data_IF_323025423897
#
_entry.id   IF_323025423897
#
_cell.length_a   1.000
_cell.length_b   1.000
_cell.length_c   1.000
_cell.angle_alpha   90.00
_cell.angle_beta   90.00
_cell.angle_gamma   90.00
#
_symmetry.space_group_name_H-M   'P 1'
#
loop_
_entity.id
_entity.type
_entity.pdbx_description
1 polymer ?
#
# COMPACT_ATOMS: atom_id res chain seq x y z
N UNK A 1 11.21 -31.51 -24.62
CA UNK A 1 11.09 -31.70 -22.58
C UNK A 1 12.55 -30.20 -22.77
N UNK A 2 13.58 -30.10 -23.83
CA UNK A 2 14.72 -29.59 -23.76
C UNK A 2 14.11 -27.74 -23.24
N UNK A 3 13.45 -26.69 -23.71
CA UNK A 3 12.85 -25.51 -23.60
C UNK A 3 12.54 -25.32 -22.24
N UNK A 4 11.39 -25.85 -21.62
CA UNK A 4 11.12 -25.33 -20.48
C UNK A 4 12.11 -25.93 -19.05
N UNK A 5 12.89 -27.24 -19.32
CA UNK A 5 14.11 -27.06 -18.11
C UNK A 5 15.21 -26.03 -17.73
N UNK A 6 15.15 -25.64 -19.19
CA UNK A 6 16.11 -24.51 -19.71
C UNK A 6 16.11 -23.18 -19.24
N UNK A 7 14.88 -23.11 -19.12
CA UNK A 7 14.83 -21.43 -18.35
C UNK A 7 13.94 -21.70 -17.24
N UNK A 8 13.75 -22.95 -16.17
CA UNK A 8 14.41 -22.92 -15.14
C UNK A 8 12.57 -23.19 -14.53
N UNK A 9 11.44 -23.32 -15.29
CA UNK A 9 9.98 -23.51 -15.33
C UNK A 9 9.59 -25.29 -14.53
N UNK A 10 8.81 -24.66 -13.69
CA UNK A 10 8.37 -26.28 -13.30
C UNK A 10 7.45 -26.76 -13.65
N UNK A 11 7.02 -27.77 -14.13
CA UNK A 11 5.89 -28.35 -14.67
C UNK A 11 4.85 -29.23 -13.67
N UNK A 12 3.97 -28.93 -13.28
CA UNK A 12 2.87 -29.35 -12.20
C UNK A 12 2.11 -30.24 -12.50
N UNK A 13 1.53 -30.40 -13.86
CA UNK A 13 0.91 -31.44 -14.64
C UNK A 13 1.75 -32.46 -15.05
N UNK A 14 1.59 -34.08 -14.59
CA UNK A 14 1.65 -34.82 -14.87
C UNK A 14 1.02 -36.01 -15.78
N UNK A 15 -0.58 -35.82 -16.07
CA UNK A 15 -1.33 -36.48 -16.16
C UNK A 15 -1.72 -36.38 -17.12
N UNK A 16 -3.07 -36.94 -17.69
CA UNK A 16 -3.82 -36.50 -19.18
C UNK A 16 -4.57 -35.44 -18.73
N UNK A 17 -4.86 -34.52 -19.40
CA UNK A 17 -5.53 -33.39 -19.73
C UNK A 17 -6.81 -33.51 -20.69
N UNK A 18 -6.96 -34.08 -21.34
CA UNK A 18 -7.64 -34.48 -22.44
C UNK A 18 -8.36 -35.79 -22.62
N UNK A 19 -9.84 -36.06 -22.85
CA UNK A 19 -10.34 -37.57 -22.93
C UNK A 19 -9.63 -38.46 -23.63
N UNK A 20 -9.14 -37.82 -24.74
CA UNK A 20 -8.35 -38.96 -25.54
C UNK A 20 -6.61 -38.83 -24.78
N UNK A 21 -6.46 -39.10 -23.37
CA UNK A 21 -5.39 -39.09 -22.70
C UNK A 21 -4.34 -38.49 -23.05
N UNK A 22 -4.24 -37.51 -23.42
CA UNK A 22 -3.13 -36.42 -23.81
C UNK A 22 -3.16 -35.61 -22.89
N UNK A 23 -1.79 -34.82 -22.57
CA UNK A 23 -1.66 -33.87 -21.57
C UNK A 23 -0.95 -32.54 -22.55
N UNK A 24 -2.23 -31.67 -22.97
CA UNK A 24 -2.03 -30.36 -23.85
C UNK A 24 -2.37 -29.66 -22.72
N UNK A 25 -3.17 -29.33 -21.58
CA UNK A 25 -3.04 -27.96 -20.52
C UNK A 25 -1.93 -28.58 -19.52
N UNK A 26 -0.85 -27.60 -19.63
CA UNK A 26 0.34 -27.21 -18.84
C UNK A 26 -0.24 -26.28 -17.61
N UNK A 27 0.10 -26.69 -16.40
CA UNK A 27 1.01 -25.18 -15.23
C UNK A 27 1.96 -25.85 -15.24
N UNK A 28 2.97 -24.32 -15.52
CA UNK A 28 4.42 -23.67 -15.32
C UNK A 28 4.38 -22.96 -14.56
N UNK A 29 5.30 -22.95 -13.57
CA UNK A 29 5.40 -22.42 -12.29
C UNK A 29 6.91 -21.52 -12.70
N UNK A 30 7.84 -20.20 -12.26
CA UNK A 30 8.29 -19.40 -12.26
C UNK A 30 8.60 -18.71 -10.93
N UNK A 31 9.75 -19.24 -10.12
CA UNK A 31 9.88 -18.50 -8.99
C UNK A 31 8.07 -18.11 -7.97
N UNK A 32 7.52 -18.63 -7.95
CA UNK A 32 6.14 -19.12 -6.97
C UNK A 32 6.32 -20.58 -7.03
N UNK A 33 5.62 -20.80 -5.84
CA UNK A 33 4.80 -22.19 -5.37
C UNK A 33 3.49 -22.42 -5.52
N UNK A 34 3.70 -23.32 -6.68
CA UNK A 34 1.85 -23.95 -7.10
C UNK A 34 1.73 -25.00 -5.57
N UNK A 35 0.28 -24.66 -5.21
CA UNK A 35 0.02 -25.84 -4.51
C UNK A 35 -1.24 -26.40 -4.82
N UNK A 36 -1.85 -27.57 -3.93
CA UNK A 36 -3.39 -27.74 -3.88
C UNK A 36 -3.59 -28.22 -5.85
N UNK A 37 -3.04 -28.58 -6.45
CA UNK A 37 -2.76 -29.24 -8.24
C UNK A 37 -4.02 -30.28 -8.09
N UNK A 38 -5.12 -29.83 -8.43
CA UNK A 38 -5.97 -31.24 -8.98
C UNK A 38 -6.22 -30.72 -10.38
N UNK A 39 -6.18 -32.67 -11.11
CA UNK A 39 -6.96 -32.59 -12.39
C UNK A 39 -7.99 -33.12 -12.17
N UNK A 40 -8.89 -32.68 -12.47
CA UNK A 40 -10.87 -33.45 -12.51
C UNK A 40 -11.14 -34.35 -13.69
N UNK A 41 -12.00 -35.97 -13.22
CA UNK A 41 -12.12 -36.03 -14.27
C UNK A 41 -12.89 -35.74 -15.79
N UNK A 42 -12.46 -36.14 -16.39
CA UNK A 42 -13.48 -35.73 -18.03
C UNK A 42 -14.81 -35.88 -18.01
N UNK A 43 -15.27 -34.51 -17.79
CA UNK A 43 -17.09 -34.79 -17.74
C UNK A 43 -17.55 -34.64 -19.52
N UNK A 44 -18.44 -35.52 -20.01
CA UNK A 44 -18.80 -35.70 -21.75
C UNK A 44 -19.45 -34.44 -21.82
N UNK A 45 -20.02 -34.00 -20.91
CA UNK A 45 -21.58 -33.24 -20.75
C UNK A 45 -20.92 -31.76 -21.08
N UNK A 46 -19.56 -31.38 -21.06
CA UNK A 46 -19.41 -29.98 -20.40
C UNK A 46 -17.71 -29.62 -21.30
N UNK A 47 -16.98 -30.59 -21.68
CA UNK A 47 -15.58 -30.33 -22.90
C UNK A 47 -15.17 -31.58 -22.66
N UNK A 48 -14.24 -32.15 -23.36
CA UNK A 48 -13.34 -32.81 -23.98
C UNK A 48 -11.94 -32.24 -22.87
N UNK A 49 -12.05 -31.18 -22.75
CA UNK A 49 -10.84 -31.07 -21.28
C UNK A 49 -11.32 -31.43 -20.13
N UNK A 50 -9.98 -31.59 -19.70
CA UNK A 50 -10.28 -32.02 -17.74
C UNK A 50 -10.28 -30.76 -17.24
N UNK A 51 -10.80 -30.84 -16.15
CA UNK A 51 -10.84 -29.42 -15.49
C UNK A 51 -9.57 -29.20 -14.04
N UNK A 52 -8.72 -28.03 -14.30
CA UNK A 52 -7.71 -28.06 -13.42
C UNK A 52 -8.08 -26.86 -12.58
N UNK A 53 -7.48 -27.34 -11.72
CA UNK A 53 -7.56 -26.46 -10.89
C UNK A 53 -6.14 -26.01 -9.40
N UNK A 54 -5.42 -25.15 -9.18
CA UNK A 54 -4.32 -25.03 -8.09
C UNK A 54 -4.61 -24.03 -7.71
N UNK A 55 -3.91 -23.75 -6.68
CA UNK A 55 -3.32 -22.47 -5.49
C UNK A 55 -2.47 -22.34 -5.63
N UNK A 56 -1.89 -20.83 -5.56
CA UNK A 56 -0.42 -19.90 -5.45
C UNK A 56 -0.20 -19.99 -3.78
N UNK A 57 0.88 -20.72 -3.86
CA UNK A 57 1.26 -20.15 -2.39
C UNK A 57 2.07 -19.12 -2.28
N UNK A 58 1.05 -17.69 -1.63
CA UNK A 58 1.66 -16.03 -1.76
C UNK A 58 2.15 -16.54 -0.44
N UNK A 59 3.52 -17.17 0.12
CA UNK A 59 4.57 -16.88 1.17
C UNK A 59 4.19 -15.28 1.39
N UNK A 60 3.68 -15.02 2.43
CA UNK A 60 3.34 -13.41 2.57
C UNK A 60 4.18 -12.66 2.11
N UNK A 61 3.58 -12.34 1.00
CA UNK A 61 4.44 -10.96 0.28
C UNK A 61 4.05 -9.63 1.33
N UNK A 62 4.89 -9.29 2.05
CA UNK A 62 5.31 -8.44 3.65
C UNK A 62 4.21 -7.86 2.91
N UNK A 63 3.14 -7.82 3.84
CA UNK A 63 2.14 -6.94 4.02
C UNK A 63 2.70 -5.74 4.83
N UNK A 64 3.03 -4.63 3.96
CA UNK A 64 4.04 -3.85 5.09
C UNK A 64 3.55 -3.46 6.00
N UNK A 65 3.59 -3.87 7.21
CA UNK A 65 2.92 -3.56 8.96
C UNK A 65 2.75 -2.01 8.63
N UNK A 66 1.70 -1.98 9.05
CA UNK A 66 1.26 -0.45 9.09
C UNK A 66 2.18 0.17 10.39
N UNK A 67 3.63 1.25 9.95
CA UNK A 67 3.78 1.42 11.05
C UNK A 67 3.32 2.92 11.40
N UNK A 68 3.96 2.91 13.14
CA UNK A 68 3.23 4.05 14.24
C UNK A 68 4.05 5.01 13.75
N UNK A 69 4.40 5.90 13.01
CA UNK A 69 5.15 7.57 13.03
C UNK A 69 4.39 8.86 14.02
N UNK A 70 5.46 8.89 15.58
CA UNK A 70 4.97 10.09 16.12
C UNK A 70 5.46 11.66 15.50
N UNK A 71 4.51 12.75 15.55
CA UNK A 71 5.39 14.05 14.42
C UNK A 71 4.48 14.83 15.19
N UNK A 72 4.62 15.70 15.46
CA UNK A 72 4.31 17.61 16.02
C UNK A 72 4.36 18.14 14.18
N UNK A 73 3.06 18.82 14.37
CA UNK A 73 3.27 20.12 13.19
C UNK A 73 3.93 21.61 13.65
N UNK A 74 5.08 21.79 12.70
CA UNK A 74 5.83 22.22 13.53
C UNK A 74 6.09 23.59 12.25
N UNK A 75 5.24 24.77 12.11
CA UNK A 75 5.14 25.38 11.07
C UNK A 75 4.97 26.69 10.89
N UNK A 76 5.24 28.08 10.58
CA UNK A 76 5.63 29.41 10.87
C UNK A 76 4.19 29.79 11.89
N UNK A 77 2.89 29.81 12.24
CA UNK A 77 1.69 29.86 12.96
C UNK A 77 2.06 29.01 14.01
N UNK A 78 2.71 27.68 14.45
CA UNK A 78 3.23 27.10 15.62
C UNK A 78 4.68 27.99 16.44
N UNK A 79 5.07 28.16 15.60
CA UNK A 79 6.42 29.23 15.85
C UNK A 79 6.15 30.25 16.91
N UNK A 80 5.30 31.36 15.76
CA UNK A 80 4.96 32.40 16.82
C UNK A 80 4.01 32.29 17.79
N UNK A 81 3.05 31.30 17.90
CA UNK A 81 2.10 30.65 18.94
C UNK A 81 3.45 30.14 20.30
N UNK A 82 4.00 29.92 19.97
CA UNK A 82 4.93 29.06 20.78
C UNK A 82 5.94 29.94 21.54
N UNK A 83 6.46 31.35 20.99
CA UNK A 83 6.92 32.67 21.20
C UNK A 83 6.09 33.17 21.92
N UNK A 84 4.58 33.15 21.66
CA UNK A 84 3.38 33.76 22.22
C UNK A 84 3.31 33.71 23.74
N UNK A 85 3.21 32.06 23.87
CA UNK A 85 2.67 30.89 24.67
C UNK A 85 3.97 30.88 25.90
N UNK A 86 5.13 31.75 25.54
CA UNK A 86 6.28 31.44 26.86
C UNK A 86 6.18 32.57 27.83
N UNK A 87 6.26 31.93 28.89
CA UNK A 87 5.96 32.54 30.08
C UNK A 87 7.29 33.66 30.51
N UNK A 88 6.92 34.96 30.82
CA UNK A 88 7.72 35.84 30.79
C UNK A 88 9.12 35.57 32.21
N UNK A 89 8.60 34.79 32.50
CA UNK A 89 9.62 34.06 33.58
C UNK A 89 10.78 33.74 33.22
N UNK A 90 10.82 32.88 32.36
CA UNK A 90 12.05 32.70 31.10
C UNK A 90 13.10 33.84 30.36
N UNK A 91 12.24 34.62 30.73
CA UNK A 91 12.76 36.38 30.08
C UNK A 91 13.85 36.93 30.62
N UNK A 92 13.48 36.55 32.30
CA UNK A 92 14.51 37.34 33.34
C UNK A 92 14.71 36.29 34.42
N UNK A 93 15.62 36.28 35.09
CA UNK A 93 15.92 35.75 36.34
C UNK A 93 15.62 36.44 37.88
N UNK A 94 14.05 36.23 37.81
CA UNK A 94 13.83 37.30 39.02
C UNK A 94 14.12 36.26 40.18
N UNK A 95 15.38 36.71 41.14
CA UNK A 95 15.72 36.63 42.14
C UNK A 95 16.40 35.86 42.76
N UNK A 96 17.55 35.53 42.33
CA UNK A 96 18.55 34.16 43.04
C UNK A 96 18.38 34.02 44.22
N UNK A 97 17.11 34.09 45.45
CA UNK A 97 17.22 34.24 46.59
C UNK A 97 16.87 33.19 47.48
N UNK A 98 17.16 31.71 46.79
CA UNK A 98 17.14 30.48 47.38
C UNK A 98 17.74 29.23 46.12
N UNK A 99 18.73 29.17 46.69
CA UNK A 99 19.49 28.14 45.84
C UNK A 99 18.97 26.83 45.63
N UNK A 100 18.50 26.87 44.15
CA UNK A 100 17.85 25.73 43.56
C UNK A 100 18.99 24.71 42.99
N UNK A 101 19.24 23.81 43.13
CA UNK A 101 20.20 23.15 42.13
C UNK A 101 20.27 23.31 40.63
N UNK A 102 21.43 23.95 40.25
CA UNK A 102 21.37 23.72 38.48
C UNK A 102 20.31 22.54 38.03
N UNK A 103 20.20 21.18 38.52
CA UNK A 103 19.50 20.22 37.94
C UNK A 103 18.04 20.48 37.86
N UNK A 104 17.60 21.09 38.93
CA UNK A 104 16.08 21.84 39.40
C UNK A 104 15.92 22.88 38.45
N UNK A 105 16.83 23.61 37.95
CA UNK A 105 16.31 24.68 36.89
C UNK A 105 16.53 24.55 35.27
N UNK A 106 17.38 23.17 35.62
CA UNK A 106 17.13 22.84 33.95
C UNK A 106 15.75 22.07 33.62
N UNK A 107 15.47 21.08 34.37
CA UNK A 107 14.24 20.31 34.78
C UNK A 107 12.97 21.16 34.74
N UNK A 108 12.82 22.21 35.35
CA UNK A 108 11.78 23.35 35.17
C UNK A 108 11.83 23.85 34.51
N UNK A 109 12.85 24.24 33.52
CA UNK A 109 12.89 25.03 32.08
C UNK A 109 12.64 23.61 31.23
N UNK A 110 12.97 22.65 31.10
CA UNK A 110 12.59 21.65 30.40
C UNK A 110 11.59 21.51 30.53
N UNK A 111 10.63 20.82 31.33
CA UNK A 111 9.19 21.19 31.77
C UNK A 111 8.28 22.01 31.13
N UNK A 112 8.60 23.38 31.63
CA UNK A 112 8.37 24.30 30.67
C UNK A 112 7.70 24.54 29.52
N UNK A 113 9.24 24.36 28.80
CA UNK A 113 8.88 24.28 26.97
C UNK A 113 8.65 23.45 26.31
N UNK A 114 8.51 22.18 27.26
CA UNK A 114 7.63 20.74 26.65
C UNK A 114 6.67 21.16 26.98
N UNK A 115 5.62 21.61 28.05
CA UNK A 115 4.48 22.30 28.46
C UNK A 115 4.12 23.19 27.10
N UNK A 116 4.86 24.05 26.97
CA UNK A 116 4.35 24.91 26.40
C UNK A 116 4.24 24.23 24.32
N UNK A 117 4.97 23.59 24.57
CA UNK A 117 5.58 23.32 22.97
C UNK A 117 4.01 21.90 22.93
N UNK A 118 3.63 21.38 23.78
CA UNK A 118 2.72 20.57 23.67
C UNK A 118 1.54 20.94 23.46
N UNK A 119 1.49 21.94 24.06
CA UNK A 119 0.29 23.15 23.96
C UNK A 119 -0.19 23.37 22.87
N UNK A 120 1.03 24.05 21.92
CA UNK A 120 0.90 24.69 20.63
C UNK A 120 1.07 23.94 19.39
N UNK A 121 1.60 22.66 19.56
CA UNK A 121 1.99 21.33 18.92
C UNK A 121 1.77 20.25 19.41
N UNK A 122 0.72 19.66 19.70
CA UNK A 122 0.41 18.62 20.29
C UNK A 122 1.08 16.91 19.52
N UNK A 123 1.74 16.27 20.00
CA UNK A 123 2.05 14.88 19.62
C UNK A 123 1.11 14.32 18.97
N UNK A 124 1.05 14.15 17.68
CA UNK A 124 0.28 13.08 16.68
C UNK A 124 0.86 11.97 16.40
N UNK A 125 -0.16 11.20 16.46
CA UNK A 125 0.90 9.75 16.30
C UNK A 125 -0.57 9.11 14.53
N UNK A 126 0.34 9.03 14.11
CA UNK A 126 -0.11 8.87 12.17
C UNK A 126 0.30 7.16 12.08
N UNK A 127 -0.57 6.41 11.42
CA UNK A 127 -0.73 5.15 11.23
C UNK A 127 -0.40 5.64 9.71
N UNK A 128 1.06 5.22 9.16
CA UNK A 128 1.45 4.98 8.09
C UNK A 128 1.13 3.67 7.64
N UNK A 129 0.26 3.34 6.49
CA UNK A 129 0.57 2.47 5.86
C UNK A 129 1.50 2.26 4.22
N UNK A 130 2.74 1.51 4.59
CA UNK A 130 3.34 1.37 2.81
C UNK A 130 2.15 0.99 1.70
N UNK A 131 1.77 1.91 0.93
CA UNK A 131 1.48 1.62 -0.47
C UNK A 131 2.40 0.31 -0.85
N UNK A 132 2.03 -0.88 -1.53
CA UNK A 132 2.81 -1.52 -1.94
C UNK A 132 3.82 -0.53 -3.25
N UNK A 133 4.68 -0.85 -3.40
CA UNK A 133 5.70 -0.34 -4.17
C UNK A 133 5.09 -1.09 -5.58
N UNK A 134 4.21 -0.67 -6.58
CA UNK A 134 3.54 -1.35 -7.37
C UNK A 134 5.47 -1.46 -8.66
N UNK A 135 6.35 -2.34 -8.80
CA UNK A 135 7.35 -1.96 -9.54
C UNK A 135 7.19 -1.23 -10.82
N UNK A 136 6.23 -2.39 -11.24
CA UNK A 136 5.80 -2.20 -12.85
C UNK A 136 4.76 -0.15 -12.85
N UNK A 137 4.18 0.29 -12.16
CA UNK A 137 4.34 1.45 -11.83
C UNK A 137 5.32 2.64 -11.75
N UNK A 138 6.03 2.82 -13.12
CA UNK A 138 6.65 3.47 -12.76
C UNK A 138 6.11 4.78 -13.67
N UNK A 139 7.25 6.42 -13.60
CA UNK A 139 7.05 7.64 -14.25
C UNK A 139 6.27 7.55 -15.94
N UNK A 140 6.79 6.30 -16.39
CA UNK A 140 6.26 6.09 -17.69
C UNK A 140 5.08 5.38 -17.68
N UNK A 141 4.89 4.62 -17.31
CA UNK A 141 3.44 3.82 -17.04
C UNK A 141 2.11 4.76 -16.65
N UNK A 142 2.58 6.04 -15.57
CA UNK A 142 1.64 6.50 -14.79
C UNK A 142 1.85 7.73 -15.88
N UNK A 143 2.71 8.34 -16.54
CA UNK A 143 2.71 9.22 -17.76
C UNK A 143 1.23 8.39 -19.08
N UNK A 144 2.01 7.42 -19.56
CA UNK A 144 1.12 6.43 -20.37
C UNK A 144 -0.42 6.18 -19.85
N UNK A 145 -1.12 6.19 -18.48
CA UNK A 145 -2.22 6.16 -17.69
C UNK A 145 -2.58 7.22 -18.40
N UNK A 146 -2.46 8.60 -17.56
CA UNK A 146 -2.75 9.77 -17.48
C UNK A 146 -3.07 10.49 -19.57
N UNK A 147 -2.28 10.36 -20.00
CA UNK A 147 -2.50 10.56 -22.16
C UNK A 147 -3.78 9.08 -22.22
N UNK A 148 -4.09 8.46 -21.78
CA UNK A 148 -4.99 7.31 -21.87
C UNK A 148 -6.38 8.03 -21.52
N UNK A 149 -6.64 8.41 -20.07
CA UNK A 149 -7.51 8.89 -19.80
C UNK A 149 -8.09 10.61 -19.87
N UNK A 150 -7.03 11.18 -20.64
CA UNK A 150 -7.68 12.37 -21.09
C UNK A 150 -7.54 12.32 -22.46
N UNK A 151 -7.50 10.74 -23.45
CA UNK A 151 -8.20 10.93 -24.68
C UNK A 151 -9.80 9.88 -24.01
N UNK A 152 -9.62 9.53 -23.15
CA UNK A 152 -10.91 8.37 -22.52
C UNK A 152 -11.76 9.64 -22.48
N UNK A 153 -11.69 10.80 -21.91
CA UNK A 153 -12.55 12.02 -21.65
C UNK A 153 -13.08 12.80 -23.05
N UNK A 154 -12.11 12.81 -24.21
CA UNK A 154 -12.32 13.14 -25.16
C UNK A 154 -12.68 12.62 -26.04
N UNK A 155 -13.12 11.48 -26.24
CA UNK A 155 -13.65 10.42 -26.67
C UNK A 155 -15.57 10.59 -26.59
N UNK A 156 -15.69 10.86 -27.84
CA UNK A 156 -17.13 10.73 -27.83
C UNK A 156 -17.90 9.39 -27.17
N UNK A 157 -18.97 9.65 -26.43
CA UNK A 157 -19.93 8.20 -26.23
C UNK A 157 -20.69 7.81 -27.67
N UNK A 158 -20.09 6.67 -28.30
CA UNK A 158 -20.85 5.88 -29.33
C UNK A 158 -22.60 6.34 -29.06
N UNK A 159 -23.45 6.91 -29.72
CA UNK A 159 -24.86 6.82 -29.70
C UNK A 159 -25.71 5.58 -29.27
N UNK A 160 -24.64 4.19 -29.34
CA UNK A 160 -25.59 3.42 -28.67
C UNK A 160 -25.41 3.43 -27.28
N UNK A 161 -24.95 4.24 -26.64
CA UNK A 161 -25.06 4.07 -25.09
C UNK A 161 -25.53 5.03 -24.53
N UNK A 162 -26.37 6.05 -25.44
CA UNK A 162 -27.25 6.98 -24.53
C UNK A 162 -28.48 6.50 -24.57
N UNK A 163 -29.31 6.39 -23.12
CA UNK A 163 -30.08 5.89 -22.73
C UNK A 163 -31.01 7.34 -23.62
N UNK A 164 -32.10 6.29 -23.86
CA UNK A 164 -33.47 6.77 -24.23
C UNK A 164 -34.15 7.61 -23.73
N UNK A 165 -34.83 8.70 -23.46
CA UNK A 165 -35.70 9.05 -22.41
C UNK A 165 -36.84 7.98 -22.80
N UNK A 166 -37.62 7.47 -21.34
CA UNK A 166 -38.80 6.96 -21.22
C UNK A 166 -39.72 7.46 -21.49
N UNK A 167 -40.69 7.30 -22.82
CA UNK A 167 -42.18 7.60 -22.99
C UNK A 167 -42.83 7.26 -22.38
N UNK A 168 -42.97 7.90 -21.10
CA UNK A 168 -44.30 7.63 -20.57
C UNK A 168 -45.48 7.32 -21.65
N UNK A 169 -46.59 6.44 -21.15
CA UNK A 169 -47.75 6.35 -22.01
C UNK A 169 -48.42 6.23 -20.40
#
# INVERSE_FOLDING_TARGET
>A
MAFIDSVGFVRHVSGPTHCHSHTLDLVLSHGINVVDLNVFPHNPGLSDHHFITFAIATNNLLRPQPRSIKGRAINSQTTQRFLDALPDSLCLPKDVRGQKSVNHLTEELNLTLRNTLDAVAPLKTKNISHKKLAPWYTENTQALKQAYRKLERKWPRPKSCQRTPETKL
#
